data_IF_659057059371
#
_entry.id   IF_659057059371
#
_cell.length_a   1.000
_cell.length_b   1.000
_cell.length_c   1.000
_cell.angle_alpha   90.00
_cell.angle_beta   90.00
_cell.angle_gamma   90.00
#
_symmetry.space_group_name_H-M   'P 1'
#
loop_
_entity.id
_entity.type
_entity.pdbx_description
1 polymer ?
#
# COMPACT_ATOMS: atom_id res chain seq x y z
N UNK A 1 -16.72 7.81 -7.90
CA UNK A 1 -16.67 9.46 -8.58
C UNK A 1 -14.97 9.93 -8.05
N UNK A 2 -14.35 9.91 -7.29
CA UNK A 2 -13.10 9.91 -7.00
C UNK A 2 -12.23 8.91 -7.66
N UNK A 3 -12.62 7.83 -7.74
CA UNK A 3 -11.61 6.59 -8.30
C UNK A 3 -11.70 6.81 -9.84
N UNK A 4 -13.08 7.16 -10.86
CA UNK A 4 -12.98 7.43 -12.19
C UNK A 4 -12.04 8.80 -12.33
N UNK A 5 -12.13 9.97 -11.62
CA UNK A 5 -11.59 11.30 -11.44
C UNK A 5 -9.70 10.75 -11.39
N UNK A 6 -9.54 10.53 -10.57
CA UNK A 6 -7.97 9.44 -10.68
C UNK A 6 -7.93 8.99 -11.73
N UNK A 7 -8.54 8.01 -12.39
CA UNK A 7 -8.60 6.84 -13.10
C UNK A 7 -8.07 8.60 -14.56
N UNK A 8 -8.62 9.28 -14.89
CA UNK A 8 -8.82 9.91 -15.75
C UNK A 8 -7.54 10.95 -15.60
N UNK A 9 -6.99 11.65 -14.66
CA UNK A 9 -5.73 11.89 -14.02
C UNK A 9 -4.34 11.03 -14.66
N UNK A 10 -5.06 9.85 -14.71
CA UNK A 10 -4.22 8.93 -15.18
C UNK A 10 -3.82 8.71 -16.70
N UNK A 11 -4.98 8.74 -17.58
CA UNK A 11 -4.77 8.80 -18.74
C UNK A 11 -4.15 9.95 -19.48
N UNK A 12 -4.54 11.60 -18.60
CA UNK A 12 -4.17 12.41 -19.49
C UNK A 12 -2.55 12.67 -18.61
N UNK A 13 -1.94 12.32 -17.93
CA UNK A 13 -0.92 12.07 -18.14
C UNK A 13 -0.33 11.75 -18.42
N UNK A 14 -0.27 9.98 -19.30
CA UNK A 14 -0.20 9.26 -20.09
C UNK A 14 -0.01 10.22 -21.86
N UNK A 15 -1.46 10.71 -21.98
CA UNK A 15 -1.73 11.17 -23.02
C UNK A 15 -0.43 12.72 -23.40
N UNK A 16 -0.21 13.20 -22.00
CA UNK A 16 0.71 14.50 -22.08
C UNK A 16 2.41 13.76 -21.82
N UNK A 17 2.76 12.72 -21.92
CA UNK A 17 3.97 12.05 -21.93
C UNK A 17 4.90 12.57 -20.27
N UNK A 18 3.79 12.51 -19.49
CA UNK A 18 4.01 12.64 -17.96
C UNK A 18 4.28 11.38 -17.74
N UNK A 19 5.73 10.99 -16.61
CA UNK A 19 5.50 10.14 -15.95
C UNK A 19 4.45 9.52 -15.33
N UNK A 20 4.47 8.13 -15.32
CA UNK A 20 2.77 7.54 -14.60
C UNK A 20 3.04 7.49 -12.68
N UNK A 21 5.28 7.77 -12.82
CA UNK A 21 5.25 7.45 -10.89
C UNK A 21 5.05 9.02 -10.02
N UNK A 22 4.05 9.91 -10.66
CA UNK A 22 3.52 10.73 -9.89
C UNK A 22 2.61 10.48 -8.41
N UNK A 23 2.40 11.67 -7.80
CA UNK A 23 2.10 11.34 -6.49
C UNK A 23 1.11 12.45 -6.53
N UNK A 24 -0.32 12.22 -6.14
CA UNK A 24 -1.15 12.73 -6.39
C UNK A 24 -1.91 13.43 -4.84
N UNK A 25 -1.72 14.61 -4.68
CA UNK A 25 -1.84 15.35 -3.48
C UNK A 25 -3.40 15.59 -2.93
N UNK A 26 -4.36 14.83 -3.97
CA UNK A 26 -5.28 13.97 -3.10
C UNK A 26 -5.16 12.37 -2.82
N UNK A 27 -4.56 11.82 -2.72
CA UNK A 27 -4.19 10.99 -1.37
C UNK A 27 -4.08 9.58 -2.13
N UNK A 28 -3.00 8.84 -1.27
CA UNK A 28 -2.45 7.40 -1.64
C UNK A 28 -3.05 6.81 -2.60
N UNK A 29 -4.30 6.34 -2.93
CA UNK A 29 -5.30 5.51 -3.09
C UNK A 29 -5.66 6.45 -4.58
N UNK A 30 -5.72 7.11 -4.99
CA UNK A 30 -5.98 8.33 -6.38
C UNK A 30 -4.36 8.51 -6.96
N UNK A 31 -3.53 8.11 -6.31
CA UNK A 31 -2.13 7.99 -6.59
C UNK A 31 -2.13 6.78 -7.71
N UNK A 32 -2.47 5.51 -6.79
CA UNK A 32 -2.29 4.41 -6.62
C UNK A 32 -3.09 3.70 -8.11
N UNK A 33 -4.18 4.22 -8.28
CA UNK A 33 -5.70 4.68 -9.32
C UNK A 33 -5.34 5.31 -10.70
N UNK A 34 -4.32 6.33 -10.66
CA UNK A 34 -3.84 7.22 -11.54
C UNK A 34 -2.60 6.78 -11.97
N UNK A 35 -1.76 6.15 -11.42
CA UNK A 35 -0.46 5.48 -11.88
C UNK A 35 -0.76 4.35 -12.92
N UNK A 36 -2.08 3.41 -12.29
CA UNK A 36 -2.81 2.13 -13.11
C UNK A 36 -3.03 2.30 -14.59
N UNK A 37 -4.12 3.25 -14.42
CA UNK A 37 -4.29 4.15 -15.77
C UNK A 37 -3.71 4.89 -16.63
N UNK A 38 -2.44 5.20 -16.08
CA UNK A 38 -1.32 5.80 -17.15
C UNK A 38 -0.68 4.67 -17.70
N UNK A 39 -0.13 3.48 -16.74
CA UNK A 39 0.60 2.61 -17.74
C UNK A 39 -0.14 1.60 -18.51
N UNK A 40 -1.52 1.54 -18.29
CA UNK A 40 -2.33 0.86 -19.12
C UNK A 40 -2.69 1.51 -20.27
N UNK A 41 -2.53 2.84 -20.62
CA UNK A 41 -2.79 3.88 -21.33
C UNK A 41 -1.62 3.36 -22.84
N UNK A 42 -0.97 2.61 -22.51
CA UNK A 42 0.33 1.72 -23.38
C UNK A 42 0.14 1.45 -24.12
N UNK A 43 -0.69 0.27 -23.51
CA UNK A 43 -1.15 -0.92 -24.83
C UNK A 43 -2.09 -1.16 -26.18
N UNK A 44 -1.16 -0.92 -27.26
CA UNK A 44 -2.00 -1.59 -28.44
C UNK A 44 -0.87 -2.08 -29.47
N UNK A 45 0.13 -2.57 -28.97
CA UNK A 45 0.87 -3.50 -29.76
C UNK A 45 1.75 -4.56 -29.40
N UNK A 46 1.92 -5.72 -29.36
CA UNK A 46 2.72 -7.18 -29.46
C UNK A 46 3.70 -7.07 -28.03
N UNK A 47 2.70 -8.21 -27.72
CA UNK A 47 3.29 -9.55 -27.65
C UNK A 47 4.55 -9.67 -25.98
N UNK A 48 4.09 -10.14 -24.54
CA UNK A 48 4.85 -11.44 -24.05
C UNK A 48 6.29 -11.35 -22.87
N UNK A 49 6.11 -11.72 -21.77
CA UNK A 49 5.67 -12.68 -21.09
C UNK A 49 6.29 -12.39 -19.51
N UNK A 50 5.56 -12.26 -18.72
CA UNK A 50 5.03 -13.13 -17.79
C UNK A 50 4.59 -12.54 -16.11
N UNK A 51 3.49 -13.06 -15.31
CA UNK A 51 2.54 -14.30 -15.61
C UNK A 51 2.85 -15.01 -13.91
N UNK A 52 1.66 -15.65 -13.31
CA UNK A 52 0.44 -16.53 -14.21
C UNK A 52 -0.94 -15.64 -13.92
N UNK A 53 -1.29 -15.55 -15.35
CA UNK A 53 -2.96 -15.34 -14.94
C UNK A 53 -3.58 -16.61 -15.61
N UNK A 54 -4.73 -16.88 -14.87
CA UNK A 54 -5.29 -18.34 -15.57
C UNK A 54 -7.03 -17.84 -15.71
N UNK A 55 -7.48 -18.19 -16.63
CA UNK A 55 -9.00 -18.07 -16.64
C UNK A 55 -9.77 -18.75 -16.67
N UNK A 56 -11.10 -18.45 -16.38
CA UNK A 56 -11.84 -18.69 -17.61
C UNK A 56 -13.12 -17.81 -17.95
N UNK A 57 -14.34 -17.72 -18.87
CA UNK A 57 -14.13 -17.95 -20.32
C UNK A 57 -15.20 -17.28 -20.89
N UNK A 58 -14.89 -16.61 -22.46
CA UNK A 58 -16.03 -16.59 -23.72
C UNK A 58 -17.15 -15.60 -23.35
N UNK A 59 -17.99 -15.17 -23.83
CA UNK A 59 -17.59 -15.35 -25.62
C UNK A 59 -17.98 -13.77 -26.12
N UNK A 60 -18.28 -13.80 -28.08
CA UNK A 60 -18.55 -12.55 -28.78
C UNK A 60 -19.50 -11.35 -28.31
N UNK A 61 -20.14 -10.32 -28.89
CA UNK A 61 -20.00 -10.47 -30.32
C UNK A 61 -19.73 -8.49 -30.74
N UNK A 62 -19.24 -8.23 -31.91
CA UNK A 62 -19.11 -7.09 -32.51
C UNK A 62 -20.46 -6.36 -32.80
N UNK A 63 -20.57 -4.68 -32.25
CA UNK A 63 -20.92 -4.26 -33.54
C UNK A 63 -20.76 -2.76 -33.51
N UNK A 64 -20.64 -1.51 -34.39
CA UNK A 64 -19.83 -0.47 -34.51
C UNK A 64 -20.87 0.62 -34.29
N UNK A 65 -20.65 2.04 -34.05
CA UNK A 65 -22.08 3.17 -34.54
C UNK A 65 -21.53 4.37 -33.67
N UNK A 66 -20.88 5.29 -34.11
CA UNK A 66 -20.89 6.80 -34.37
C UNK A 66 -20.87 7.61 -32.91
N UNK A 67 -20.11 8.58 -32.32
CA UNK A 67 -20.29 10.05 -31.89
C UNK A 67 -21.24 9.98 -30.72
N UNK A 68 -20.38 10.24 -29.13
CA UNK A 68 -21.04 10.84 -28.34
C UNK A 68 -20.11 10.96 -27.08
N UNK A 69 -19.62 12.04 -26.42
CA UNK A 69 -19.01 12.20 -25.39
C UNK A 69 -18.44 11.28 -24.44
N UNK A 70 -17.12 10.91 -24.11
CA UNK A 70 -16.33 10.00 -23.97
C UNK A 70 -17.32 9.48 -22.92
N UNK A 71 -18.34 8.37 -23.16
CA UNK A 71 -18.95 7.67 -22.61
C UNK A 71 -18.49 6.95 -20.96
N UNK A 72 -19.59 7.14 -20.34
CA UNK A 72 -19.24 7.20 -18.78
C UNK A 72 -18.89 5.52 -18.93
N UNK A 73 -17.55 4.65 -18.82
CA UNK A 73 -17.51 3.19 -18.58
C UNK A 73 -17.34 2.95 -17.46
N UNK A 74 -17.82 3.77 -16.37
CA UNK A 74 -18.18 3.31 -15.02
C UNK A 74 -19.42 3.62 -14.59
N UNK A 75 -20.68 3.42 -15.61
CA UNK A 75 -21.88 3.15 -15.13
C UNK A 75 -22.21 3.04 -14.05
N UNK A 76 -22.07 4.22 -13.10
CA UNK A 76 -22.05 4.41 -11.81
C UNK A 76 -22.05 2.96 -10.45
N UNK A 77 -20.63 2.70 -11.01
CA UNK A 77 -19.92 1.68 -10.11
C UNK A 77 -18.96 2.08 -9.93
N UNK A 78 -17.93 1.69 -8.95
CA UNK A 78 -16.33 2.21 -8.18
C UNK A 78 -15.89 1.23 -6.88
N UNK A 79 -14.70 1.40 -7.66
CA UNK A 79 -13.65 0.19 -7.14
C UNK A 79 -12.43 0.44 -7.00
N UNK A 80 -11.41 0.82 -6.46
CA UNK A 80 -9.90 0.92 -7.40
C UNK A 80 -9.01 -0.07 -8.62
N UNK A 81 -10.23 -0.78 -9.00
CA UNK A 81 -9.93 -1.34 -10.18
C UNK A 81 -11.22 -1.75 -10.74
N UNK A 82 -11.24 -1.59 -12.19
CA UNK A 82 -12.25 -2.05 -13.00
C UNK A 82 -12.13 -3.41 -14.16
N UNK A 83 -13.13 -4.66 -13.58
CA UNK A 83 -12.43 -6.20 -13.93
C UNK A 83 -13.11 -6.48 -14.75
N UNK A 84 -13.33 -5.63 -15.73
CA UNK A 84 -14.14 -6.20 -17.17
C UNK A 84 -15.52 -6.23 -16.78
N UNK A 85 -16.84 -6.61 -17.51
CA UNK A 85 -18.11 -6.69 -17.53
C UNK A 85 -18.53 -5.97 -16.44
N UNK A 86 -18.89 -4.78 -16.16
CA UNK A 86 -18.98 -3.59 -15.82
C UNK A 86 -19.01 -3.86 -14.45
N UNK A 87 -17.67 -4.52 -13.75
CA UNK A 87 -17.55 -4.46 -12.24
C UNK A 87 -16.26 -4.19 -11.79
N UNK A 88 -16.31 -3.71 -10.61
CA UNK A 88 -15.75 -2.92 -9.75
C UNK A 88 -14.80 -3.89 -8.51
N UNK A 89 -13.28 -3.94 -8.98
CA UNK A 89 -12.80 -4.87 -7.61
C UNK A 89 -11.64 -3.94 -6.76
N UNK A 90 -11.57 -4.09 -5.50
CA UNK A 90 -10.65 -3.34 -4.87
C UNK A 90 -9.35 -3.87 -4.72
N UNK A 91 -8.41 -3.06 -5.01
CA UNK A 91 -6.38 -3.40 -4.57
C UNK A 91 -6.41 -4.86 -3.47
N UNK A 92 -5.20 -5.42 -3.91
CA UNK A 92 -5.21 -6.30 -3.09
C UNK A 92 -4.83 -5.42 -1.60
N UNK A 93 -5.51 -6.16 -0.19
CA UNK A 93 -5.30 -5.17 1.28
C UNK A 93 -6.77 -4.33 1.58
N UNK A 94 -7.11 -4.18 0.74
CA UNK A 94 -8.65 -3.75 0.51
C UNK A 94 -9.95 -4.47 0.21
N UNK A 95 -11.18 -4.49 0.79
CA UNK A 95 -12.81 -5.05 0.79
C UNK A 95 -12.96 -3.70 -0.06
N UNK A 96 -14.16 -4.40 -0.71
CA UNK A 96 -15.31 -3.69 -1.76
C UNK A 96 -16.44 -3.52 -0.26
N UNK A 97 -16.49 -2.24 0.10
CA UNK A 97 -17.51 -1.84 1.41
C UNK A 97 -19.10 -2.12 0.59
N UNK A 98 -20.25 -2.25 1.42
CA UNK A 98 -21.59 -2.57 1.21
C UNK A 98 -22.21 -1.52 0.51
N UNK A 99 -21.54 -0.38 -0.06
CA UNK A 99 -21.80 0.69 -1.25
C UNK A 99 -21.60 0.02 -2.34
N UNK A 100 -21.04 -1.17 -2.45
CA UNK A 100 -20.76 -1.32 -3.69
C UNK A 100 -19.94 -0.09 -4.77
N UNK A 101 -19.32 0.68 -3.76
CA UNK A 101 -18.67 1.74 -4.77
C UNK A 101 -17.15 2.13 -3.97
N UNK A 102 -16.88 1.53 -3.12
CA UNK A 102 -15.92 2.43 -1.96
C UNK A 102 -14.97 1.04 -1.72
N UNK A 103 -13.39 0.89 -1.61
CA UNK A 103 -12.97 0.18 -0.74
C UNK A 103 -12.63 0.95 0.48
N UNK A 104 -12.75 0.01 1.50
CA UNK A 104 -12.25 0.23 2.72
C UNK A 104 -10.72 -0.98 2.89
N UNK A 105 -9.94 -0.71 3.61
CA UNK A 105 -9.10 -1.13 4.11
C UNK A 105 -8.94 -2.25 5.10
N UNK A 106 -8.19 -3.51 4.58
CA UNK A 106 -8.73 -4.67 5.36
C UNK A 106 -7.75 -4.98 6.65
N UNK A 107 -7.81 -4.46 7.72
CA UNK A 107 -7.47 -4.37 8.85
C UNK A 107 -6.82 -6.22 8.85
N UNK A 108 -5.69 -6.29 8.50
CA UNK A 108 -5.35 -7.78 8.68
C UNK A 108 -4.93 -8.04 10.25
N UNK A 109 -4.55 -6.98 10.96
CA UNK A 109 -4.04 -7.53 12.62
C UNK A 109 -5.56 -7.58 13.72
N UNK A 110 -6.73 -6.58 13.41
CA UNK A 110 -8.06 -7.21 13.63
C UNK A 110 -8.55 -8.79 13.23
N UNK A 111 -8.16 -8.67 11.99
CA UNK A 111 -8.57 -10.16 11.48
C UNK A 111 -8.15 -11.76 11.94
N UNK A 112 -6.83 -11.32 12.44
CA UNK A 112 -5.72 -12.43 12.96
C UNK A 112 -5.21 -13.22 11.96
N UNK A 113 -5.44 -12.36 10.49
CA UNK A 113 -4.82 -12.91 9.08
C UNK A 113 -3.33 -12.11 9.02
N UNK A 114 -3.07 -11.47 9.84
CA UNK A 114 -1.31 -11.04 9.85
C UNK A 114 -0.63 -11.83 10.05
N UNK A 115 0.48 -12.39 9.15
CA UNK A 115 1.31 -13.83 9.09
C UNK A 115 2.28 -12.86 9.95
N UNK A 116 2.02 -12.60 11.14
CA UNK A 116 3.33 -11.77 12.17
C UNK A 116 3.67 -13.09 12.75
N UNK A 117 4.78 -13.02 13.40
CA UNK A 117 5.63 -14.28 14.07
C UNK A 117 5.65 -14.04 15.11
N UNK A 118 5.43 -14.88 16.38
CA UNK A 118 6.00 -15.03 17.51
C UNK A 118 6.75 -14.34 18.59
N UNK A 119 5.80 -13.42 18.68
CA UNK A 119 6.83 -11.85 19.37
C UNK A 119 6.84 -10.63 19.11
N UNK A 120 5.69 -10.52 17.62
CA UNK A 120 5.78 -9.23 16.76
C UNK A 120 4.38 -9.06 17.02
N UNK A 121 4.21 -7.41 17.42
CA UNK A 121 2.86 -7.15 17.19
C UNK A 121 2.94 -6.96 15.84
N UNK A 122 1.24 -7.16 15.47
CA UNK A 122 1.04 -6.20 13.94
C UNK A 122 0.55 -5.09 13.89
N UNK A 123 0.79 -4.32 13.55
CA UNK A 123 -0.08 -2.74 13.01
C UNK A 123 -0.51 -2.18 11.69
N UNK A 124 -1.60 -2.03 11.96
CA UNK A 124 -2.24 -1.86 10.31
C UNK A 124 -1.43 -0.46 9.48
N UNK A 125 -1.83 -0.77 8.22
CA UNK A 125 -1.26 0.19 7.70
C UNK A 125 -2.46 0.26 6.11
N UNK A 126 -2.10 1.47 5.33
CA UNK A 126 -3.06 1.18 4.26
C UNK A 126 -2.88 0.86 3.12
N UNK A 127 -3.63 -0.44 3.28
CA UNK A 127 -3.37 -1.59 1.75
C UNK A 127 -2.68 -2.87 2.33
N UNK A 128 -2.03 -3.03 3.29
CA UNK A 128 -1.01 -3.69 4.33
C UNK A 128 -0.88 -3.86 5.75
N UNK A 129 -0.22 -4.58 5.85
CA UNK A 129 0.22 -4.55 7.22
C UNK A 129 1.61 -5.03 8.00
N UNK A 130 2.18 -4.20 8.94
CA UNK A 130 3.04 -4.30 9.71
C UNK A 130 3.66 -4.77 10.99
N UNK A 131 4.54 -6.20 10.91
CA UNK A 131 4.78 -6.93 11.96
C UNK A 131 6.21 -6.22 11.99
N UNK A 132 6.24 -5.61 13.53
CA UNK A 132 7.34 -4.74 14.41
C UNK A 132 7.62 -5.70 15.61
N UNK A 133 8.45 -5.93 15.96
CA UNK A 133 9.63 -6.71 17.00
C UNK A 133 8.78 -5.45 18.30
N UNK A 134 8.15 -6.25 19.00
CA UNK A 134 8.38 -5.70 20.46
C UNK A 134 9.66 -5.78 21.30
N UNK A 135 10.68 -5.62 20.80
CA UNK A 135 11.61 -5.81 21.82
C UNK A 135 12.05 -4.84 22.92
N UNK A 136 11.20 -5.51 23.88
CA UNK A 136 11.66 -4.59 24.94
C UNK A 136 13.15 -4.87 25.82
N UNK A 137 14.24 -3.87 25.39
CA UNK A 137 15.58 -4.34 25.93
C UNK A 137 15.84 -4.67 27.98
N UNK A 138 14.59 -4.38 28.31
CA UNK A 138 15.01 -4.02 29.96
C UNK A 138 15.51 -2.74 30.28
N UNK A 139 15.77 -2.59 31.63
CA UNK A 139 16.71 -1.65 32.41
C UNK A 139 18.26 -1.70 31.89
N UNK A 140 18.54 -0.50 31.91
CA UNK A 140 20.56 -0.32 31.55
C UNK A 140 20.64 -0.76 29.81
N UNK A 141 19.78 -0.65 29.10
CA UNK A 141 19.62 -1.37 27.36
C UNK A 141 18.63 -0.25 26.62
N UNK A 142 19.18 0.11 25.61
CA UNK A 142 18.57 0.98 24.71
C UNK A 142 18.28 -0.12 22.84
N UNK A 143 17.13 0.69 22.39
CA UNK A 143 16.89 -0.31 21.65
C UNK A 143 17.31 0.28 19.95
N UNK A 144 18.45 -0.57 19.28
CA UNK A 144 18.71 0.08 17.91
C UNK A 144 18.06 -0.43 16.77
N UNK A 145 18.32 0.06 16.07
CA UNK A 145 17.48 0.91 14.39
C UNK A 145 17.35 -0.90 14.02
N UNK A 146 18.20 -2.14 14.35
CA UNK A 146 18.33 -3.39 13.69
C UNK A 146 17.20 -4.01 14.54
N UNK A 147 16.95 -3.52 15.57
CA UNK A 147 15.79 -4.59 16.94
C UNK A 147 16.67 -5.58 17.73
N UNK A 148 18.66 -4.97 18.03
CA UNK A 148 19.07 -5.00 18.82
C UNK A 148 18.85 -4.34 20.48
N UNK A 149 19.31 -5.13 21.14
CA UNK A 149 19.33 -4.21 22.82
C UNK A 149 21.11 -4.56 22.48
N UNK A 150 21.61 -2.89 22.34
CA UNK A 150 22.53 -1.98 23.22
C UNK A 150 22.77 -1.71 24.40
N UNK A 151 23.93 -2.35 25.38
CA UNK A 151 24.34 -1.74 26.51
C UNK A 151 24.49 0.08 26.67
N UNK A 152 23.58 0.39 27.54
CA UNK A 152 23.69 1.97 27.91
C UNK A 152 25.05 2.35 28.74
N UNK A 153 25.55 2.70 28.10
CA UNK A 153 26.92 3.28 29.25
C UNK A 153 26.68 4.27 29.87
N UNK A 154 26.03 4.48 31.00
CA UNK A 154 26.02 5.36 32.15
C UNK A 154 26.99 6.23 32.64
N UNK A 155 27.85 5.76 32.09
CA UNK A 155 29.16 6.71 32.35
C UNK A 155 29.73 7.61 31.21
N UNK A 156 29.36 7.23 29.95
CA UNK A 156 29.68 7.78 28.81
C UNK A 156 28.18 9.16 28.61
N UNK A 157 27.40 8.59 28.97
CA UNK A 157 26.21 9.51 28.65
C UNK A 157 25.95 10.24 29.89
N UNK A 158 26.67 10.00 30.96
CA UNK A 158 26.62 10.53 32.43
C UNK A 158 25.41 10.38 33.31
N UNK A 159 24.37 9.77 33.01
CA UNK A 159 23.56 9.41 33.97
C UNK A 159 23.61 8.39 35.19
N UNK A 160 24.72 8.42 35.57
CA UNK A 160 25.18 7.84 37.03
C UNK A 160 24.81 8.49 37.99
N UNK A 161 24.69 7.72 39.29
CA UNK A 161 24.98 8.46 40.46
C UNK A 161 26.24 8.46 41.46
N UNK A 162 27.08 7.95 40.95
CA UNK A 162 28.38 7.70 41.49
C UNK A 162 28.98 9.47 42.11
N UNK A 163 29.06 8.85 43.54
CA UNK A 163 29.62 10.39 44.18
C UNK A 163 30.84 10.41 43.30
N UNK A 164 31.60 11.93 43.86
CA UNK A 164 32.73 12.55 43.15
C UNK A 164 33.93 11.84 43.77
N UNK A 165 34.06 10.86 44.69
CA UNK A 165 35.06 10.37 44.80
C UNK A 165 35.40 8.72 44.36
N UNK A 166 34.65 8.40 43.41
CA UNK A 166 33.86 6.99 42.96
C UNK A 166 34.27 7.22 41.07
N UNK A 167 34.96 6.51 40.98
CA UNK A 167 35.28 6.22 39.07
C UNK A 167 34.14 5.34 38.72
N UNK A 168 33.60 5.65 37.56
CA UNK A 168 32.35 4.92 36.85
C UNK A 168 32.71 4.49 35.96
N UNK A 169 32.51 2.77 36.04
CA UNK A 169 32.69 1.60 35.04
C UNK A 169 31.21 1.59 35.02
N UNK A 170 31.25 1.28 33.70
CA UNK A 170 30.37 0.52 32.94
C UNK A 170 29.92 -0.99 32.80
N UNK A 171 28.51 -1.36 32.96
CA UNK A 171 28.21 -2.38 33.59
C UNK A 171 27.24 -3.03 32.83
N UNK A 172 26.95 -4.07 32.22
CA UNK A 172 25.66 -4.66 31.15
C UNK A 172 24.90 -4.75 31.86
N UNK A 173 24.14 -3.33 31.85
CA UNK A 173 22.58 -3.62 32.49
C UNK A 173 22.02 -3.47 33.40
#
# INVERSE_FOLDING_TARGET
KMCCDCCLLGRAAHELDVPCDHSLSVGYQCSLVSRACCVDGASNNQTSQSGPTELPNKDGTSEAGDNSVPDDQCKGKCAHLCVGNNTCGCLKGYKLRPDGKSCEDINECLLGSSNCRVGERCINTEGAFRCIREVSCGTGYELTESNNCKDIDECETGIHNCGQQFECQNTQG
#
